data_IF_903740915818
#
_entry.id   IF_903740915818
#
_cell.length_a   1.000
_cell.length_b   1.000
_cell.length_c   1.000
_cell.angle_alpha   90.00
_cell.angle_beta   90.00
_cell.angle_gamma   90.00
#
_symmetry.space_group_name_H-M   'P 1'
#
loop_
_entity.id
_entity.type
_entity.pdbx_description
1 polymer ?
#
# COMPACT_ATOMS: atom_id res chain seq x y z
N UNK A 1 -13.96 7.03 7.21
CA UNK A 1 -14.03 6.84 5.52
C UNK A 1 -12.86 6.44 5.37
N UNK A 2 -11.74 7.82 5.20
CA UNK A 2 -10.67 7.41 4.70
C UNK A 2 -9.57 6.60 5.47
N UNK A 3 -9.24 6.76 6.90
CA UNK A 3 -8.55 6.41 7.74
C UNK A 3 -8.79 4.70 7.97
N UNK A 4 -9.87 4.10 7.25
CA UNK A 4 -10.25 2.25 7.16
C UNK A 4 -9.17 1.75 6.00
N UNK A 5 -9.22 2.48 5.22
CA UNK A 5 -8.33 2.06 4.19
C UNK A 5 -6.98 2.41 3.97
N UNK A 6 -6.11 3.00 4.74
CA UNK A 6 -4.94 3.59 5.61
C UNK A 6 -4.82 2.47 6.38
N UNK A 7 -5.36 2.56 7.17
CA UNK A 7 -5.14 1.16 8.34
C UNK A 7 -4.89 -0.16 7.65
N UNK A 8 -5.97 -0.30 6.93
CA UNK A 8 -5.80 -1.81 5.79
C UNK A 8 -4.54 -2.25 5.05
N UNK A 9 -4.02 -0.44 4.30
CA UNK A 9 -2.84 -0.95 3.68
C UNK A 9 -1.86 -1.59 4.61
N UNK A 10 -1.42 -0.83 5.71
CA UNK A 10 -0.42 -0.27 7.05
C UNK A 10 -0.58 -1.54 7.28
N UNK A 11 -1.39 -2.30 7.83
CA UNK A 11 -1.80 -3.97 8.24
C UNK A 11 -1.49 -4.44 7.54
N UNK A 12 -1.75 -4.63 5.87
CA UNK A 12 -1.18 -5.38 4.82
C UNK A 12 0.50 -5.60 4.90
N UNK A 13 1.03 -4.24 5.13
CA UNK A 13 2.67 -4.20 4.35
C UNK A 13 3.07 -4.49 6.04
N UNK A 14 2.78 -4.23 7.32
CA UNK A 14 3.36 -5.39 8.20
C UNK A 14 3.35 -6.79 8.52
N UNK A 15 2.34 -6.87 8.00
CA UNK A 15 1.72 -8.58 7.56
C UNK A 15 2.57 -9.00 6.72
N UNK A 16 2.96 -8.53 6.09
CA UNK A 16 3.75 -8.99 4.98
C UNK A 16 5.36 -8.97 4.55
N UNK A 17 5.87 -7.87 5.96
CA UNK A 17 6.85 -7.26 6.18
C UNK A 17 8.14 -8.38 6.53
N UNK A 18 7.11 -9.33 7.66
CA UNK A 18 8.24 -10.40 8.39
C UNK A 18 8.37 -11.61 7.11
N UNK A 19 7.78 -11.51 6.13
CA UNK A 19 7.73 -12.90 5.04
C UNK A 19 9.23 -12.72 4.11
N UNK A 20 10.25 -13.68 3.89
CA UNK A 20 11.20 -13.92 3.37
C UNK A 20 11.48 -13.10 2.18
N UNK A 21 12.27 -12.23 1.94
CA UNK A 21 12.98 -11.89 0.43
C UNK A 21 13.37 -10.34 0.84
N UNK A 22 13.69 -9.69 -0.52
CA UNK A 22 14.02 -8.19 -0.50
C UNK A 22 12.38 -7.46 -0.97
N UNK A 23 11.83 -7.53 -1.11
CA UNK A 23 10.40 -7.53 -1.80
C UNK A 23 8.91 -7.81 -1.55
N UNK A 24 7.86 -6.87 -1.53
CA UNK A 24 6.59 -6.95 -1.32
C UNK A 24 5.97 -6.69 -2.28
N UNK A 25 5.33 -7.44 -2.97
CA UNK A 25 4.19 -7.57 -3.62
C UNK A 25 2.46 -7.46 -3.42
N UNK A 26 1.97 -5.93 -3.64
CA UNK A 26 0.96 -5.87 -3.15
C UNK A 26 -0.35 -6.08 -4.30
N UNK A 27 -0.91 -6.44 -3.60
CA UNK A 27 -2.48 -7.08 -5.09
C UNK A 27 -3.62 -6.19 -4.08
N UNK A 28 -4.27 -5.45 -4.87
CA UNK A 28 -5.55 -5.00 -4.36
C UNK A 28 -6.44 -5.36 -3.83
N UNK A 29 -6.83 -6.86 -4.88
CA UNK A 29 -7.52 -7.90 -4.79
C UNK A 29 -7.44 -8.41 -3.40
N UNK A 30 -5.78 -8.74 -2.89
CA UNK A 30 -5.46 -9.27 -1.36
C UNK A 30 -5.72 -8.23 -0.24
N UNK A 31 -6.03 -7.12 -0.40
CA UNK A 31 -6.64 -6.17 0.44
C UNK A 31 -7.91 -5.83 0.71
N UNK A 32 -8.48 -5.82 -0.75
CA UNK A 32 -10.12 -5.64 -0.73
C UNK A 32 -10.94 -6.47 -1.67
N UNK A 33 -10.23 -7.59 -1.42
CA UNK A 33 -11.36 -8.65 -2.23
C UNK A 33 -11.84 -7.88 -3.35
N UNK A 34 -13.53 -8.37 -3.34
CA UNK A 34 -14.08 -7.53 -4.40
C UNK A 34 -14.85 -6.16 -4.09
N UNK A 35 -14.09 -5.40 -2.96
CA UNK A 35 -14.60 -4.21 -3.03
C UNK A 35 -14.27 -3.15 -3.65
N UNK A 36 -15.24 -2.36 -4.48
CA UNK A 36 -14.68 -1.40 -5.57
C UNK A 36 -14.89 -0.05 -4.95
N UNK A 37 -15.21 0.15 -3.75
CA UNK A 37 -15.23 1.45 -3.09
C UNK A 37 -13.26 1.36 -2.62
N UNK A 38 -12.81 0.55 -1.78
CA UNK A 38 -11.93 -0.05 -1.44
C UNK A 38 -10.73 -0.31 -2.17
N UNK A 39 -11.03 -0.46 -3.50
CA UNK A 39 -9.97 -0.96 -4.41
C UNK A 39 -9.96 0.61 -5.48
N UNK A 40 -10.94 1.14 -5.20
CA UNK A 40 -10.89 2.78 -5.41
C UNK A 40 -9.50 2.96 -4.85
N UNK A 41 -9.99 3.80 -3.37
CA UNK A 41 -9.11 4.36 -2.13
C UNK A 41 -7.34 3.71 -2.07
N UNK A 42 -7.26 2.46 -2.50
CA UNK A 42 -5.99 2.08 -2.37
C UNK A 42 -4.89 2.17 -3.29
N UNK A 43 -5.99 1.88 -4.62
CA UNK A 43 -5.17 2.55 -5.94
C UNK A 43 -4.89 3.74 -5.73
N UNK A 44 -5.62 4.81 -5.38
CA UNK A 44 -5.11 6.14 -5.30
C UNK A 44 -4.01 6.60 -4.37
N UNK A 45 -3.80 5.84 -2.90
CA UNK A 45 -2.70 5.49 -2.01
C UNK A 45 -1.32 4.95 -2.76
N UNK A 46 -1.45 3.79 -3.75
CA UNK A 46 -0.43 3.28 -4.17
C UNK A 46 0.16 4.27 -5.12
N UNK A 47 -0.84 5.00 -6.06
CA UNK A 47 -0.26 5.69 -6.91
C UNK A 47 0.51 7.00 -6.34
N UNK A 48 -0.05 7.44 -5.60
CA UNK A 48 0.77 8.08 -4.54
C UNK A 48 2.31 7.80 -3.84
N UNK A 49 2.51 6.83 -3.47
CA UNK A 49 3.22 5.88 -2.72
C UNK A 49 4.55 5.77 -4.18
N UNK A 50 3.62 5.89 -5.15
CA UNK A 50 4.74 5.55 -6.78
C UNK A 50 5.30 6.65 -7.46
N UNK A 51 4.45 7.81 -6.85
CA UNK A 51 5.17 9.26 -7.68
C UNK A 51 6.22 9.30 -6.32
N UNK A 52 6.29 9.61 -5.32
CA UNK A 52 7.47 9.50 -4.30
C UNK A 52 8.23 8.76 -4.64
N UNK A 53 8.50 7.56 -5.65
CA UNK A 53 8.97 6.31 -5.91
C UNK A 53 9.36 5.60 -4.92
N UNK A 54 8.49 5.06 -3.87
CA UNK A 54 8.99 4.10 -2.71
C UNK A 54 8.24 2.87 -3.35
N UNK A 55 7.43 2.59 -4.71
CA UNK A 55 7.03 1.41 -5.24
C UNK A 55 6.99 1.66 -6.72
N UNK A 56 6.89 0.87 -7.02
CA UNK A 56 7.07 0.34 -8.98
C UNK A 56 5.83 -0.29 -9.16
N UNK A 57 4.49 -0.15 -10.10
CA UNK A 57 3.75 -0.51 -10.77
C UNK A 57 3.76 -1.80 -11.82
N UNK A 58 3.59 -2.65 -11.31
CA UNK A 58 4.12 -3.98 -12.20
C UNK A 58 3.09 -4.19 -13.49
N UNK A 59 1.41 -4.36 -12.63
CA UNK A 59 0.88 -4.30 -13.82
C UNK A 59 -0.53 -3.84 -12.92
N UNK A 60 -1.84 -3.90 -13.69
CA UNK A 60 -2.79 -3.10 -13.22
C UNK A 60 -3.55 -3.69 -11.72
N UNK A 61 -3.30 -3.42 -10.96
CA UNK A 61 -3.74 -3.85 -9.44
C UNK A 61 -3.02 -4.38 -8.62
N UNK A 62 -1.46 -4.31 -9.47
CA UNK A 62 -0.29 -4.88 -8.90
C UNK A 62 1.07 -3.77 -8.43
N UNK A 63 1.54 -3.66 -7.34
CA UNK A 63 2.49 -3.11 -7.14
C UNK A 63 3.95 -3.92 -6.34
N UNK A 64 4.86 -3.19 -6.85
CA UNK A 64 6.25 -3.61 -6.06
C UNK A 64 6.49 -3.29 -4.77
N UNK A 65 7.41 -3.08 -4.09
CA UNK A 65 7.72 -2.47 -2.56
C UNK A 65 8.72 -3.32 -2.38
N UNK A 66 10.05 -2.49 -2.35
CA UNK A 66 10.95 -2.86 -1.56
C UNK A 66 11.39 -2.42 -0.19
N UNK A 67 11.42 -3.46 1.00
CA UNK A 67 10.89 -3.41 2.02
C UNK A 67 11.58 -2.68 2.78
N UNK A 68 13.13 -1.67 2.64
CA UNK A 68 13.36 -0.59 2.81
C UNK A 68 12.89 0.50 2.78
N UNK A 69 11.70 0.42 1.88
CA UNK A 69 10.42 1.88 1.95
C UNK A 69 9.35 1.12 2.61
N UNK A 70 9.25 0.16 3.40
CA UNK A 70 8.24 0.33 4.18
C UNK A 70 7.82 1.29 5.32
N UNK A 71 9.13 1.55 5.83
CA UNK A 71 9.14 2.43 6.83
C UNK A 71 8.77 4.09 6.48
N UNK A 72 9.27 4.36 5.32
CA UNK A 72 8.99 5.53 4.64
C UNK A 72 7.19 5.68 4.10
N UNK A 73 6.77 4.71 4.00
CA UNK A 73 5.62 4.62 3.23
C UNK A 73 4.84 4.75 4.55
N UNK A 74 4.99 4.38 5.35
CA UNK A 74 4.38 4.44 7.02
C UNK A 74 4.08 5.40 7.49
N UNK A 75 5.51 6.48 6.91
CA UNK A 75 5.58 8.07 7.63
C UNK A 75 4.46 8.51 6.93
N UNK A 76 4.69 8.85 5.45
CA UNK A 76 3.87 9.08 4.28
C UNK A 76 2.66 8.70 4.07
N UNK A 77 2.02 7.52 4.67
CA UNK A 77 0.19 7.66 4.70
C UNK A 77 -0.27 8.07 6.27
N UNK A 78 0.94 8.21 7.24
CA UNK A 78 0.62 8.54 8.77
C UNK A 78 0.40 10.02 8.54
N UNK A 79 1.35 11.03 7.68
CA UNK A 79 0.43 12.38 7.72
C UNK A 79 -0.60 12.41 7.00
N UNK A 80 -1.54 11.37 5.79
CA UNK A 80 -2.32 11.89 5.19
C UNK A 80 -3.88 11.45 5.98
N UNK A 81 -3.27 10.54 7.56
CA UNK A 81 -4.91 10.75 8.54
C UNK A 81 -4.78 11.52 9.26
N UNK A 82 -3.73 12.90 9.79
CA UNK A 82 -3.64 13.79 10.53
C UNK A 82 -3.79 14.88 10.04
N UNK A 83 -4.29 15.00 8.74
CA UNK A 83 -4.56 16.11 7.61
C UNK A 83 -5.84 16.04 7.21
#
# INVERSE_FOLDING_TARGET
MRTEYIERLLHYLDTYREFPGTVLVVKIERICGIDRRCSWYIINLMNLIEEENLSYKWRKGTWIIYKNNIDKIRELLLTLVKS
#
